data_IF_336310269482
#
_entry.id   IF_336310269482
#
_cell.length_a   1.000
_cell.length_b   1.000
_cell.length_c   1.000
_cell.angle_alpha   90.00
_cell.angle_beta   90.00
_cell.angle_gamma   90.00
#
_symmetry.space_group_name_H-M   'P 1'
#
loop_
_entity.id
_entity.type
_entity.pdbx_description
1 polymer ?
#
# COMPACT_ATOMS: atom_id res chain seq x y z
N UNK A 1 52.15 40.77 -59.90
CA UNK A 1 51.53 39.02 -60.06
C UNK A 1 50.30 39.36 -60.69
N UNK A 2 50.17 39.06 -62.29
CA UNK A 2 48.78 39.11 -62.52
C UNK A 2 47.89 38.18 -62.80
N UNK A 3 46.66 37.88 -61.38
CA UNK A 3 46.05 36.84 -62.09
C UNK A 3 44.82 37.03 -63.24
N UNK A 4 45.20 35.98 -64.22
CA UNK A 4 43.92 36.51 -65.17
C UNK A 4 42.39 35.38 -64.89
N UNK A 5 41.76 35.94 -64.87
CA UNK A 5 39.87 35.11 -64.52
C UNK A 5 39.84 35.17 -65.85
N UNK A 6 39.69 33.87 -66.24
CA UNK A 6 38.98 33.13 -67.22
C UNK A 6 37.46 33.34 -67.23
N UNK A 7 36.65 33.66 -67.91
CA UNK A 7 35.64 33.51 -68.11
C UNK A 7 34.63 32.96 -68.93
N UNK A 8 34.68 32.00 -68.39
CA UNK A 8 34.05 30.56 -69.23
C UNK A 8 32.21 31.00 -69.19
N UNK A 9 32.13 31.81 -70.98
CA UNK A 9 30.66 32.00 -71.44
C UNK A 9 29.69 30.08 -71.35
N UNK A 10 29.00 29.76 -70.32
CA UNK A 10 28.46 28.90 -70.14
C UNK A 10 27.27 29.35 -71.27
N UNK A 11 27.22 28.48 -72.77
CA UNK A 11 25.50 29.33 -73.47
C UNK A 11 24.79 27.97 -72.95
N UNK A 12 23.91 28.89 -72.30
CA UNK A 12 22.75 28.11 -71.64
C UNK A 12 22.05 27.86 -72.84
N UNK A 13 21.78 26.48 -73.32
CA UNK A 13 20.76 25.90 -74.12
C UNK A 13 19.29 26.34 -73.92
N UNK A 14 18.02 26.62 -74.16
CA UNK A 14 17.27 26.54 -74.24
C UNK A 14 16.12 25.00 -73.79
N UNK A 15 17.10 24.23 -73.88
CA UNK A 15 16.95 22.43 -73.42
C UNK A 15 16.91 22.87 -72.28
N UNK A 16 18.07 23.34 -71.25
CA UNK A 16 18.35 23.23 -70.02
C UNK A 16 17.54 23.98 -68.93
N UNK A 17 17.15 24.94 -69.70
CA UNK A 17 15.75 25.33 -68.65
C UNK A 17 14.43 24.68 -68.75
N UNK A 18 14.35 23.93 -69.61
CA UNK A 18 12.90 23.18 -69.48
C UNK A 18 13.26 21.91 -68.83
N UNK A 19 14.19 21.83 -68.44
CA UNK A 19 14.78 20.41 -67.83
C UNK A 19 14.72 20.78 -66.48
N UNK A 20 15.43 21.94 -66.06
CA UNK A 20 15.55 22.89 -65.07
C UNK A 20 13.36 22.80 -64.17
N UNK A 21 13.22 23.84 -64.98
CA UNK A 21 11.97 23.60 -64.44
C UNK A 21 10.95 22.47 -64.60
N UNK A 22 10.80 21.02 -64.96
CA UNK A 22 10.62 20.06 -64.92
C UNK A 22 11.13 19.56 -63.31
N UNK A 23 12.34 19.85 -63.20
CA UNK A 23 12.78 19.03 -61.86
C UNK A 23 12.68 20.05 -60.59
N UNK A 24 12.44 21.53 -60.87
CA UNK A 24 11.39 22.38 -59.55
C UNK A 24 9.75 21.87 -59.38
N UNK A 25 9.11 21.55 -60.54
CA UNK A 25 7.66 20.79 -59.85
C UNK A 25 7.46 19.87 -60.22
N UNK A 26 8.92 18.40 -60.09
CA UNK A 26 8.54 17.53 -59.50
C UNK A 26 8.90 17.65 -57.69
N UNK A 27 9.69 18.40 -57.31
CA UNK A 27 10.86 18.30 -56.18
C UNK A 27 9.25 19.29 -55.62
N UNK A 28 8.27 20.13 -55.93
CA UNK A 28 6.95 20.66 -55.21
C UNK A 28 5.95 19.83 -55.44
N UNK A 29 6.12 19.26 -56.27
CA UNK A 29 4.95 18.44 -55.83
C UNK A 29 4.68 17.05 -54.98
N UNK A 30 6.20 16.13 -54.94
CA UNK A 30 6.40 15.42 -53.83
C UNK A 30 6.19 16.10 -52.34
N UNK A 31 7.13 17.63 -52.47
CA UNK A 31 6.51 18.23 -51.40
C UNK A 31 5.30 18.11 -50.74
N UNK A 32 4.93 18.49 -51.56
CA UNK A 32 2.56 19.13 -51.46
C UNK A 32 2.04 17.30 -51.03
N UNK A 33 2.68 16.07 -51.83
CA UNK A 33 2.18 15.21 -51.49
C UNK A 33 2.70 15.24 -50.15
N UNK A 34 3.77 14.93 -49.35
CA UNK A 34 4.25 14.60 -48.03
C UNK A 34 3.22 15.81 -47.18
N UNK A 35 3.09 16.78 -47.33
CA UNK A 35 2.40 17.64 -46.72
C UNK A 35 0.79 17.33 -46.56
N UNK A 36 -0.09 16.93 -47.44
CA UNK A 36 -1.17 16.20 -47.54
C UNK A 36 -1.22 14.90 -46.53
N UNK A 37 -0.12 14.09 -47.12
CA UNK A 37 -0.52 12.37 -45.93
C UNK A 37 0.43 12.36 -44.95
N UNK A 38 0.95 13.72 -44.28
CA UNK A 38 1.55 13.90 -42.61
C UNK A 38 -0.02 14.82 -41.99
N UNK A 39 -0.87 15.70 -43.10
CA UNK A 39 -1.99 16.58 -42.02
C UNK A 39 -3.29 15.34 -42.00
N UNK A 40 -3.07 14.62 -42.96
CA UNK A 40 -3.58 13.27 -43.22
C UNK A 40 -3.25 12.25 -41.79
N UNK A 41 -2.26 12.08 -41.40
CA UNK A 41 -2.20 11.41 -40.38
C UNK A 41 -2.27 12.20 -38.80
N UNK A 42 -1.75 13.27 -39.14
CA UNK A 42 -1.94 14.47 -37.75
C UNK A 42 -3.47 14.31 -37.31
N UNK A 43 -4.38 14.12 -38.50
CA UNK A 43 -6.24 14.42 -38.72
C UNK A 43 -6.55 13.36 -38.02
N UNK A 44 -6.06 12.31 -38.38
CA UNK A 44 -6.52 10.47 -37.88
C UNK A 44 -6.19 10.53 -36.54
N UNK A 45 -4.93 10.91 -36.54
CA UNK A 45 -4.11 11.09 -34.40
C UNK A 45 -4.90 11.79 -33.54
N UNK A 46 -5.39 13.15 -33.84
CA UNK A 46 -6.54 14.03 -33.36
C UNK A 46 -7.77 13.55 -33.05
N UNK A 47 -8.17 12.69 -34.28
CA UNK A 47 -9.44 12.01 -34.21
C UNK A 47 -9.60 11.26 -32.74
N UNK A 48 -8.57 10.15 -33.32
CA UNK A 48 -8.15 9.16 -31.85
C UNK A 48 -8.06 9.82 -31.04
N UNK A 49 -7.37 10.99 -30.70
CA UNK A 49 -7.44 11.48 -28.95
C UNK A 49 -8.74 11.95 -28.54
N UNK A 50 -8.98 12.94 -29.82
CA UNK A 50 -10.24 13.05 -28.86
C UNK A 50 -11.27 12.56 -28.56
N UNK A 51 -11.57 11.10 -29.40
CA UNK A 51 -12.64 10.08 -28.85
C UNK A 51 -11.98 9.41 -27.50
N UNK A 52 -10.82 9.36 -27.24
CA UNK A 52 -10.53 8.68 -26.42
C UNK A 52 -10.73 10.11 -25.09
N UNK A 53 -10.81 11.37 -24.83
CA UNK A 53 -10.75 12.15 -24.04
C UNK A 53 -12.30 12.15 -23.94
N UNK A 54 -13.45 11.87 -25.22
CA UNK A 54 -14.95 12.07 -25.00
C UNK A 54 -15.23 11.00 -24.46
N UNK A 55 -14.69 9.55 -24.43
CA UNK A 55 -15.05 7.91 -23.22
C UNK A 55 -14.64 8.68 -21.83
N UNK A 56 -13.19 9.14 -21.82
CA UNK A 56 -12.65 9.69 -20.44
C UNK A 56 -14.10 10.57 -19.62
N UNK A 57 -14.00 11.58 -20.58
CA UNK A 57 -15.13 12.48 -19.81
C UNK A 57 -16.64 12.59 -19.53
N UNK A 58 -16.85 11.02 -20.27
CA UNK A 58 -18.44 10.15 -20.07
C UNK A 58 -18.32 9.30 -18.87
N UNK A 59 -17.17 8.44 -19.16
CA UNK A 59 -17.05 8.39 -17.60
C UNK A 59 -16.55 8.52 -16.38
N UNK A 60 -15.77 10.06 -16.22
CA UNK A 60 -15.92 10.73 -15.01
C UNK A 60 -17.55 11.29 -15.14
N UNK A 61 -17.98 11.89 -15.69
CA UNK A 61 -19.19 12.14 -15.86
C UNK A 61 -20.20 10.96 -14.87
N UNK A 62 -20.54 9.50 -15.24
CA UNK A 62 -21.05 8.88 -14.80
C UNK A 62 -20.28 8.21 -13.30
N UNK A 63 -18.86 8.57 -13.08
CA UNK A 63 -18.71 8.35 -11.76
C UNK A 63 -19.42 9.09 -10.74
N UNK A 64 -19.40 10.25 -11.17
CA UNK A 64 -20.06 11.42 -10.44
C UNK A 64 -21.74 11.29 -10.33
N UNK A 65 -22.30 10.86 -10.77
CA UNK A 65 -23.77 10.56 -11.14
C UNK A 65 -24.13 9.57 -9.98
N UNK A 66 -23.12 8.42 -9.70
CA UNK A 66 -23.40 7.59 -8.54
C UNK A 66 -23.65 8.27 -7.44
N UNK A 67 -24.39 8.62 -6.97
CA UNK A 67 -24.91 8.65 -5.18
C UNK A 67 -23.82 8.63 -4.43
N UNK A 68 -22.76 9.34 -3.58
CA UNK A 68 -22.30 8.94 -2.74
C UNK A 68 -23.17 8.20 -1.92
N UNK A 69 -22.69 7.33 -1.21
CA UNK A 69 -23.58 6.21 -0.28
C UNK A 69 -23.36 6.99 1.20
N UNK A 70 -24.07 7.29 1.72
CA UNK A 70 -23.44 7.94 3.05
C UNK A 70 -23.62 6.90 4.18
N UNK A 71 -22.34 6.29 4.59
CA UNK A 71 -22.67 5.42 5.48
C UNK A 71 -23.02 6.29 7.16
N UNK A 72 -23.68 6.37 7.67
CA UNK A 72 -24.23 6.73 9.14
C UNK A 72 -24.27 5.91 10.05
N UNK A 73 -22.96 6.12 10.55
CA UNK A 73 -22.82 5.39 11.76
C UNK A 73 -23.36 5.75 13.15
N UNK A 74 -24.37 5.24 13.98
CA UNK A 74 -25.29 5.90 15.41
C UNK A 74 -24.92 4.33 16.14
N UNK A 75 -24.72 4.43 17.11
CA UNK A 75 -24.60 3.18 18.25
C UNK A 75 -24.46 2.15 17.97
N UNK A 76 -23.52 1.93 17.09
CA UNK A 76 -22.83 0.46 16.17
C UNK A 76 -23.60 0.04 15.04
N UNK A 77 -24.51 0.84 14.64
CA UNK A 77 -24.91 0.66 13.51
C UNK A 77 -24.93 1.31 11.95
N UNK A 78 -24.71 0.87 11.58
CA UNK A 78 -24.60 1.08 10.11
C UNK A 78 -25.77 1.05 9.19
N UNK A 79 -26.36 2.46 8.99
CA UNK A 79 -27.42 2.72 7.52
C UNK A 79 -26.93 3.05 6.50
N UNK A 80 -27.20 2.41 5.38
CA UNK A 80 -26.72 3.19 4.08
C UNK A 80 -27.95 4.12 3.77
N UNK A 81 -27.76 5.42 3.64
CA UNK A 81 -28.64 6.24 3.20
C UNK A 81 -28.32 6.36 1.74
N UNK A 82 -29.83 6.04 1.23
CA UNK A 82 -29.86 6.01 -0.33
C UNK A 82 -30.02 7.48 -0.47
N UNK A 83 -29.32 7.96 -1.58
CA UNK A 83 -29.51 9.21 -1.87
C UNK A 83 -30.68 10.15 -2.30
N UNK A 84 -31.77 9.02 -2.19
CA UNK A 84 -33.42 9.84 -1.86
C UNK A 84 -33.72 10.01 -0.97
N UNK A 85 -33.18 9.92 0.40
CA UNK A 85 -33.48 9.74 1.85
C UNK A 85 -34.38 8.38 2.75
N UNK A 86 -34.57 7.87 1.79
CA UNK A 86 -34.64 6.66 1.82
C UNK A 86 -34.08 5.53 2.86
N UNK A 87 -33.73 5.75 4.11
CA UNK A 87 -33.31 4.10 4.90
C UNK A 87 -33.95 2.98 4.17
N UNK A 88 -32.53 2.66 3.43
CA UNK A 88 -32.96 1.40 2.80
C UNK A 88 -32.22 0.39 3.82
N UNK A 89 -32.62 -0.45 4.73
CA UNK A 89 -32.28 -1.37 5.91
C UNK A 89 -31.44 -0.95 6.75
N UNK A 90 -32.01 -0.91 8.11
CA UNK A 90 -31.02 -1.09 9.19
C UNK A 90 -30.50 -2.65 8.78
N UNK A 91 -29.26 -2.84 8.19
CA UNK A 91 -28.66 -3.85 9.02
C UNK A 91 -27.56 -3.50 9.89
N UNK A 92 -28.29 -4.14 11.10
CA UNK A 92 -27.55 -4.18 12.33
C UNK A 92 -26.10 -4.91 12.20
N UNK A 93 -25.36 -4.55 11.26
CA UNK A 93 -23.69 -5.20 11.21
C UNK A 93 -23.46 -5.10 12.66
N UNK A 94 -23.80 -6.11 13.63
CA UNK A 94 -22.98 -6.91 13.94
C UNK A 94 -21.74 -7.89 13.71
N UNK A 95 -20.90 -6.69 12.46
CA UNK A 95 -20.29 -7.96 11.97
C UNK A 95 -19.46 -8.32 12.86
N UNK A 96 -19.41 -9.99 13.65
CA UNK A 96 -18.28 -10.44 14.05
C UNK A 96 -17.06 -10.40 13.55
N UNK A 97 -16.06 -9.92 14.15
CA UNK A 97 -14.83 -9.92 13.21
C UNK A 97 -14.82 -11.44 12.63
N UNK A 98 -14.31 -11.47 10.99
CA UNK A 98 -14.03 -12.26 9.98
C UNK A 98 -12.81 -13.17 10.75
N UNK A 99 -12.16 -14.35 9.99
CA UNK A 99 -11.50 -14.94 10.60
C UNK A 99 -10.00 -14.21 10.13
N UNK A 100 -10.09 -14.13 8.83
CA UNK A 100 -8.72 -12.83 8.14
C UNK A 100 -8.63 -11.31 9.42
N UNK A 101 -9.65 -10.90 9.61
CA UNK A 101 -9.51 -9.84 10.63
C UNK A 101 -8.97 -10.17 11.82
N UNK A 102 -9.48 -11.49 12.21
CA UNK A 102 -8.50 -12.09 13.78
C UNK A 102 -7.23 -12.05 13.81
N UNK A 103 -7.22 -13.20 12.55
CA UNK A 103 -5.38 -13.27 12.27
C UNK A 103 -4.40 -12.00 11.55
N UNK A 104 -5.24 -11.01 11.09
CA UNK A 104 -4.31 -9.61 11.31
C UNK A 104 -4.21 -8.93 12.42
N UNK A 105 -5.28 -8.54 13.28
CA UNK A 105 -5.52 -8.28 14.72
C UNK A 105 -4.07 -8.81 15.37
N UNK A 106 -3.98 -10.62 15.57
CA UNK A 106 -3.35 -10.89 16.16
C UNK A 106 -1.89 -10.75 15.67
N UNK A 107 -1.35 -10.46 14.49
CA UNK A 107 -0.28 -10.42 13.53
C UNK A 107 0.19 -9.11 14.21
N UNK A 108 -0.86 -7.93 13.80
CA UNK A 108 -0.25 -6.72 14.09
C UNK A 108 -0.16 -6.70 15.47
N UNK A 109 -0.49 -7.22 17.00
CA UNK A 109 -0.34 -7.02 17.80
C UNK A 109 1.18 -8.05 18.42
N UNK A 110 1.05 -9.25 17.93
CA UNK A 110 2.77 -9.58 18.14
C UNK A 110 3.51 -8.84 17.35
N UNK A 111 3.35 -8.18 16.37
CA UNK A 111 4.36 -7.16 15.57
C UNK A 111 4.73 -6.15 16.06
N UNK A 112 3.89 -5.42 17.02
CA UNK A 112 4.30 -4.39 18.14
C UNK A 112 4.99 -5.11 19.57
N UNK A 113 4.53 -6.21 20.39
CA UNK A 113 4.70 -6.99 21.19
C UNK A 113 6.31 -7.28 21.46
N UNK A 114 6.25 -8.46 20.53
CA UNK A 114 7.38 -9.54 19.76
C UNK A 114 8.64 -8.48 19.38
N UNK A 115 8.18 -8.04 18.60
CA UNK A 115 9.48 -7.20 17.64
C UNK A 115 9.86 -6.32 18.45
N UNK A 116 11.00 -5.79 18.97
CA UNK A 116 11.92 -5.21 20.33
C UNK A 116 12.87 -4.42 19.06
N UNK A 117 12.49 -3.07 19.41
CA UNK A 117 13.41 -2.09 19.24
C UNK A 117 13.91 -0.43 20.32
N UNK A 118 15.21 -1.06 20.82
CA UNK A 118 15.29 -0.33 21.28
C UNK A 118 14.66 1.80 21.63
N UNK A 119 15.00 1.74 19.91
CA UNK A 119 14.43 3.45 20.23
C UNK A 119 12.73 3.47 19.83
N UNK A 120 11.99 2.56 19.57
CA UNK A 120 10.61 2.41 19.35
C UNK A 120 9.97 1.56 20.32
N UNK A 121 10.68 0.63 21.64
CA UNK A 121 9.98 -0.15 22.35
C UNK A 121 8.91 0.43 23.04
N UNK A 122 8.94 1.59 23.99
CA UNK A 122 8.35 2.22 24.88
C UNK A 122 6.75 2.21 23.81
N UNK A 123 7.11 3.18 22.67
CA UNK A 123 5.71 3.09 21.92
C UNK A 123 5.26 2.24 21.63
N UNK A 124 5.83 0.95 21.09
CA UNK A 124 5.06 -0.44 20.50
C UNK A 124 4.70 -1.15 21.50
N UNK A 125 5.38 -1.32 22.84
CA UNK A 125 4.54 -1.60 24.33
C UNK A 125 3.65 -1.15 24.55
N UNK A 126 3.30 0.64 24.47
CA UNK A 126 2.20 1.09 24.85
C UNK A 126 0.93 0.44 23.91
N UNK A 127 1.37 0.51 22.42
CA UNK A 127 0.05 0.56 21.46
C UNK A 127 -0.26 -1.12 22.11
N UNK A 128 0.78 -2.33 22.14
CA UNK A 128 0.51 -3.77 22.01
C UNK A 128 -0.35 -3.70 23.59
N UNK A 129 0.42 -2.96 24.75
CA UNK A 129 -0.70 -3.33 26.24
C UNK A 129 -1.92 -2.52 25.70
N UNK A 130 -2.53 -0.86 24.77
CA UNK A 130 -3.86 -0.77 24.51
C UNK A 130 -4.65 -1.84 23.21
N UNK A 131 -4.25 -2.59 23.10
CA UNK A 131 -4.68 -3.81 22.39
C UNK A 131 -5.43 -5.13 23.50
N UNK A 132 -4.91 -5.02 24.76
CA UNK A 132 -4.93 -6.00 25.70
C UNK A 132 -5.90 -5.70 26.63
N UNK A 133 -7.23 -6.40 27.23
CA UNK A 133 -8.24 -5.94 27.96
C UNK A 133 -7.83 -5.92 29.79
N UNK A 134 -8.35 -4.85 29.90
CA UNK A 134 -7.92 -4.30 31.18
C UNK A 134 -7.12 -5.50 32.13
N UNK A 135 -7.66 -6.14 32.16
CA UNK A 135 -7.11 -7.71 33.56
C UNK A 135 -5.48 -8.06 32.70
N UNK A 136 -5.49 -8.23 31.75
CA UNK A 136 -4.10 -8.59 31.19
C UNK A 136 -3.34 -7.59 30.91
N UNK A 137 -3.71 -6.29 30.95
CA UNK A 137 -2.74 -4.92 30.73
C UNK A 137 -2.40 -4.83 32.26
N UNK A 138 -3.09 -4.61 32.86
CA UNK A 138 -2.98 -4.44 34.25
C UNK A 138 -1.26 -5.37 34.30
N UNK A 139 -1.47 -6.73 34.32
CA UNK A 139 -0.44 -8.13 34.59
C UNK A 139 0.55 -7.92 34.12
N UNK A 140 0.33 -7.96 32.84
CA UNK A 140 1.51 -7.27 31.40
C UNK A 140 2.55 -6.33 32.59
N UNK A 141 1.69 -4.98 32.56
CA UNK A 141 2.41 -3.70 32.93
C UNK A 141 2.89 -3.98 34.02
N UNK A 142 2.11 -4.85 35.25
CA UNK A 142 3.42 -4.90 36.41
C UNK A 142 4.68 -5.76 36.24
N UNK A 143 4.34 -6.80 35.75
CA UNK A 143 5.81 -7.79 35.02
C UNK A 143 6.84 -6.51 34.21
N UNK A 144 6.36 -5.77 33.16
CA UNK A 144 7.30 -5.13 32.64
C UNK A 144 8.11 -3.99 33.69
N UNK A 145 7.02 -3.79 34.40
CA UNK A 145 7.59 -2.29 35.43
C UNK A 145 8.77 -3.04 36.36
N UNK A 146 8.24 -4.32 36.83
CA UNK A 146 9.04 -5.34 37.83
C UNK A 146 10.76 -5.13 37.07
N UNK A 147 10.53 -5.75 35.83
CA UNK A 147 11.76 -6.27 35.34
C UNK A 147 12.20 -5.01 34.64
N UNK A 148 12.01 -4.08 34.89
CA UNK A 148 12.87 -2.75 34.03
C UNK A 148 12.62 -2.87 32.85
N UNK A 149 11.74 -3.44 32.05
CA UNK A 149 11.68 -3.75 30.56
C UNK A 149 12.46 -3.01 29.89
N UNK A 150 12.10 -1.64 29.19
CA UNK A 150 12.15 -0.78 28.46
C UNK A 150 13.90 -0.22 28.83
N UNK A 151 14.32 0.03 30.01
CA UNK A 151 15.57 0.59 30.39
C UNK A 151 16.60 -0.86 29.98
N UNK A 152 16.17 -2.15 30.30
CA UNK A 152 17.05 -3.02 30.18
C UNK A 152 16.95 -3.18 28.66
N UNK A 153 15.96 -3.41 27.66
CA UNK A 153 16.03 -2.67 26.26
C UNK A 153 17.42 -2.19 25.67
N UNK A 154 17.24 -1.03 26.26
CA UNK A 154 17.54 -0.12 26.08
C UNK A 154 19.09 -0.07 25.92
N UNK A 155 19.64 0.13 27.39
CA UNK A 155 20.72 -0.42 28.19
C UNK A 155 21.78 -1.82 27.10
N UNK A 156 20.99 -2.93 27.03
CA UNK A 156 21.65 -3.52 26.29
C UNK A 156 21.89 -3.51 25.12
N UNK A 157 20.72 -2.82 24.63
CA UNK A 157 20.87 -2.37 23.32
C UNK A 157 20.19 -3.81 22.60
N UNK A 158 19.20 -4.32 23.15
CA UNK A 158 18.12 -5.46 22.59
C UNK A 158 17.23 -5.43 21.25
N UNK A 159 17.66 -6.17 20.53
CA UNK A 159 16.38 -5.93 19.33
C UNK A 159 16.03 -7.59 19.17
N UNK A 160 14.99 -7.63 18.98
CA UNK A 160 13.97 -9.06 18.37
C UNK A 160 13.73 -8.66 17.34
N UNK A 161 13.29 -9.95 16.68
CA UNK A 161 12.85 -9.87 15.40
C UNK A 161 11.55 -11.40 15.33
N UNK A 162 10.24 -11.45 14.79
CA UNK A 162 9.69 -12.32 14.68
C UNK A 162 9.14 -12.73 13.08
N UNK A 163 9.81 -13.71 12.83
CA UNK A 163 9.26 -13.96 11.34
C UNK A 163 8.45 -14.76 11.51
N UNK A 164 7.23 -14.40 11.00
CA UNK A 164 5.86 -15.68 11.14
C UNK A 164 5.96 -16.55 9.96
N UNK A 165 6.13 -17.99 10.23
CA UNK A 165 5.92 -18.89 9.65
C UNK A 165 4.42 -19.11 8.80
N UNK A 166 3.35 -19.26 9.79
CA UNK A 166 2.35 -19.92 9.86
C UNK A 166 1.40 -18.87 10.70
N UNK A 167 -0.29 -19.09 10.69
CA UNK A 167 -0.76 -18.29 12.04
C UNK A 167 -2.37 -18.91 11.62
N UNK A 168 -3.03 -19.38 12.46
CA UNK A 168 -4.26 -19.71 11.98
C UNK A 168 -5.22 -20.35 13.84
N UNK A 169 -6.31 -20.17 13.42
CA UNK A 169 -7.29 -19.95 14.13
C UNK A 169 -7.89 -21.36 14.63
N UNK A 170 -7.36 -21.74 16.30
CA UNK A 170 -8.02 -22.70 16.70
C UNK A 170 -9.36 -24.09 16.34
N UNK A 171 -8.97 -24.75 15.69
CA UNK A 171 -10.13 -25.60 15.35
C UNK A 171 -11.08 -25.88 16.41
N UNK A 172 -12.39 -25.38 16.80
CA UNK A 172 -13.40 -25.40 17.71
C UNK A 172 -13.15 -24.15 18.66
N UNK A 173 -12.56 -23.48 18.54
CA UNK A 173 -12.07 -22.05 19.64
C UNK A 173 -11.86 -21.24 18.57
N UNK A 174 -13.00 -19.90 17.81
CA UNK A 174 -12.35 -19.15 17.08
C UNK A 174 -12.02 -17.59 17.10
N UNK A 175 -11.97 -17.80 18.11
CA UNK A 175 -11.26 -16.73 19.01
C UNK A 175 -9.99 -16.85 19.76
N UNK A 176 -8.95 -17.71 19.47
CA UNK A 176 -7.93 -18.38 19.52
C UNK A 176 -7.44 -19.12 18.85
N UNK A 177 -5.87 -17.67 18.35
CA UNK A 177 -5.04 -17.81 17.59
C UNK A 177 -3.65 -18.72 17.53
N UNK A 178 -3.34 -19.34 17.32
CA UNK A 178 -1.68 -20.30 16.77
C UNK A 178 -0.89 -19.76 15.99
N UNK A 179 0.06 -19.08 16.22
CA UNK A 179 0.97 -18.67 15.23
C UNK A 179 2.71 -19.35 15.54
N UNK A 180 3.10 -20.03 14.38
CA UNK A 180 4.83 -19.76 14.76
C UNK A 180 5.34 -18.88 13.82
N UNK A 181 6.68 -19.36 14.67
CA UNK A 181 7.48 -18.36 13.82
C UNK A 181 9.04 -18.49 14.39
N UNK A 182 9.94 -17.96 13.62
CA UNK A 182 11.35 -17.85 14.16
C UNK A 182 11.69 -16.62 14.84
N UNK A 183 11.73 -16.28 15.84
CA UNK A 183 12.50 -15.16 16.91
C UNK A 183 13.57 -15.43 16.84
N UNK A 184 14.13 -14.42 16.19
CA UNK A 184 15.96 -13.76 16.56
C UNK A 184 16.13 -12.37 17.51
N UNK A 185 16.94 -12.77 18.58
CA UNK A 185 17.24 -11.85 19.46
C UNK A 185 18.69 -11.52 19.53
N UNK A 186 19.23 -10.26 19.47
CA UNK A 186 20.27 -9.95 18.94
C UNK A 186 20.34 -8.87 20.39
N UNK A 187 21.49 -9.12 21.19
CA UNK A 187 22.24 -7.99 22.43
C UNK A 187 23.54 -8.04 22.14
N UNK A 188 23.78 -6.78 22.51
CA UNK A 188 25.12 -6.44 22.57
C UNK A 188 25.55 -5.98 24.15
N UNK A 189 26.36 -6.90 24.28
CA UNK A 189 27.23 -7.27 25.81
C UNK A 189 28.45 -6.94 25.51
N UNK A 190 29.13 -5.65 26.52
CA UNK A 190 30.46 -5.66 26.61
C UNK A 190 31.29 -5.29 25.01
N UNK A 191 30.08 -4.66 23.53
CA UNK A 191 31.05 -4.51 22.20
C UNK A 191 30.78 -5.68 21.55
N UNK A 192 30.55 -7.13 22.33
CA UNK A 192 30.05 -8.29 21.59
C UNK A 192 28.40 -8.44 20.94
N UNK A 193 28.39 -8.56 19.63
CA UNK A 193 27.24 -8.83 19.90
C UNK A 193 26.94 -10.23 19.65
N UNK A 194 25.95 -10.67 20.74
CA UNK A 194 25.59 -11.85 20.81
C UNK A 194 23.73 -12.48 20.60
N UNK A 195 23.69 -13.07 19.28
CA UNK A 195 22.71 -13.39 18.71
C UNK A 195 22.32 -15.31 18.83
N UNK A 196 20.76 -15.04 19.21
CA UNK A 196 19.58 -16.33 19.39
C UNK A 196 18.58 -16.53 18.55
N UNK A 197 18.69 -17.92 17.73
CA UNK A 197 17.44 -18.10 17.05
C UNK A 197 16.71 -18.59 17.76
N UNK A 198 15.03 -18.91 17.53
CA UNK A 198 14.36 -19.72 18.72
C UNK A 198 13.00 -19.59 17.54
N UNK A 199 12.89 -21.28 17.55
CA UNK A 199 11.56 -21.38 16.85
C UNK A 199 10.64 -21.13 17.91
N UNK A 200 9.33 -20.68 18.15
CA UNK A 200 8.37 -20.16 18.87
C UNK A 200 6.87 -20.40 18.35
N UNK A 201 6.04 -20.95 19.52
CA UNK A 201 4.63 -20.66 18.97
C UNK A 201 3.96 -19.52 20.02
N UNK A 202 3.29 -19.00 19.84
CA UNK A 202 2.57 -17.71 19.95
C UNK A 202 1.22 -18.56 20.25
N UNK A 203 0.02 -18.36 20.92
CA UNK A 203 -1.23 -18.93 21.86
C UNK A 203 -1.41 -17.64 22.33
N UNK A 204 -2.69 -17.31 21.43
CA UNK A 204 -3.32 -15.50 21.42
C UNK A 204 -4.95 -16.12 21.49
N UNK A 205 -5.19 -15.10 22.58
CA UNK A 205 -6.78 -15.80 22.80
C UNK A 205 -7.55 -14.30 23.11
N UNK A 206 -8.61 -14.04 22.08
CA UNK A 206 -8.95 -12.93 21.66
C UNK A 206 -10.63 -12.98 22.53
N UNK A 207 -10.90 -11.50 23.03
CA UNK A 207 -12.06 -11.04 23.64
C UNK A 207 -13.13 -10.42 22.58
N UNK A 208 -13.86 -10.37 22.10
CA UNK A 208 -14.69 -9.88 21.18
C UNK A 208 -15.68 -8.52 22.25
N UNK A 209 -15.39 -7.58 21.49
CA UNK A 209 -16.13 -6.21 22.18
C UNK A 209 -17.00 -5.58 21.11
N UNK A 210 -17.63 -4.55 21.41
CA UNK A 210 -18.49 -3.87 20.31
C UNK A 210 -17.35 -3.00 19.64
N UNK A 211 -17.48 -2.73 17.63
CA UNK A 211 -16.68 -1.75 17.03
C UNK A 211 -16.61 -0.22 17.74
N UNK A 212 -15.46 -0.01 18.38
CA UNK A 212 -15.09 1.48 19.16
C UNK A 212 -13.90 2.20 18.37
N UNK A 213 -14.00 3.58 18.58
CA UNK A 213 -12.80 4.18 17.96
C UNK A 213 -11.91 3.82 18.98
N UNK A 214 -11.98 3.18 20.23
CA UNK A 214 -11.02 3.15 21.45
C UNK A 214 -10.27 2.04 20.73
N UNK A 215 -10.71 0.85 20.34
CA UNK A 215 -9.99 -1.02 19.48
C UNK A 215 -10.03 -0.59 18.60
N UNK A 216 -9.97 0.57 17.71
CA UNK A 216 -9.46 0.79 16.28
C UNK A 216 -10.66 0.36 15.23
N UNK A 217 -11.92 -0.08 15.53
CA UNK A 217 -12.95 -0.33 14.74
C UNK A 217 -12.81 -1.71 14.24
N UNK A 218 -11.73 -2.48 15.40
CA UNK A 218 -11.55 -4.09 14.98
C UNK A 218 -12.39 -4.86 15.55
N UNK A 219 -13.18 -4.33 16.86
CA UNK A 219 -13.87 -5.19 17.97
C UNK A 219 -13.47 -6.41 18.40
N UNK A 220 -12.06 -6.36 18.46
CA UNK A 220 -10.93 -7.47 19.44
C UNK A 220 -10.10 -6.62 20.06
N UNK A 221 -9.90 -7.51 21.14
CA UNK A 221 -9.03 -7.38 22.59
C UNK A 221 -8.04 -8.58 22.38
N UNK A 222 -6.81 -8.60 23.49
CA UNK A 222 -6.28 -9.71 23.20
C UNK A 222 -6.78 -9.82 24.91
N UNK A 223 -7.16 -11.44 25.46
CA UNK A 223 -7.61 -11.43 26.67
C UNK A 223 -6.40 -12.41 26.96
N UNK A 224 -5.32 -12.84 26.32
CA UNK A 224 -4.33 -13.98 27.24
C UNK A 224 -3.78 -14.63 25.94
N UNK A 225 -2.30 -14.42 26.44
CA UNK A 225 -1.54 -14.48 25.64
C UNK A 225 0.03 -15.62 25.89
N UNK A 226 0.25 -16.12 25.17
CA UNK A 226 1.46 -18.04 25.41
C UNK A 226 2.43 -17.36 24.68
N UNK A 227 3.80 -17.47 25.24
CA UNK A 227 5.02 -17.76 23.91
C UNK A 227 5.20 -19.07 24.75
N UNK A 228 5.86 -19.92 23.80
CA UNK A 228 6.11 -21.60 24.17
C UNK A 228 7.46 -21.60 23.21
N UNK A 229 8.57 -21.53 23.36
CA UNK A 229 10.08 -21.73 22.55
C UNK A 229 9.75 -23.74 22.55
N UNK A 230 10.18 -23.76 21.29
CA UNK A 230 10.12 -25.32 21.02
C UNK A 230 11.57 -25.75 20.82
N UNK A 231 12.12 -24.41 20.01
CA UNK A 231 13.68 -25.47 19.65
C UNK A 231 14.82 -23.89 19.98
N UNK A 232 15.71 -23.72 20.51
CA UNK A 232 16.87 -23.07 20.70
C UNK A 232 18.13 -23.71 19.96
#
# INVERSE_FOLDING_TARGET
>A
MKVHRSMSKTTFTAGDEMQQTKLELGDYCDFYSHLVVQARRASRVALLACSVALVAMISAILAQLRPPILLRVQDGKVSSLSGSGAEVAETTVQQQPDDAEKLSFVSGFLDRFVNIDPVTVKRNTTMALNQMTNTLREHVLAQLNEQHFVDTVRDNNVTATLAVKSAELVSGDPYTAVVFGQKRITTLINGQENKKELLVKYMVRLAPLPRAAGNGWTGLEVADYKEEVLQQ
#
